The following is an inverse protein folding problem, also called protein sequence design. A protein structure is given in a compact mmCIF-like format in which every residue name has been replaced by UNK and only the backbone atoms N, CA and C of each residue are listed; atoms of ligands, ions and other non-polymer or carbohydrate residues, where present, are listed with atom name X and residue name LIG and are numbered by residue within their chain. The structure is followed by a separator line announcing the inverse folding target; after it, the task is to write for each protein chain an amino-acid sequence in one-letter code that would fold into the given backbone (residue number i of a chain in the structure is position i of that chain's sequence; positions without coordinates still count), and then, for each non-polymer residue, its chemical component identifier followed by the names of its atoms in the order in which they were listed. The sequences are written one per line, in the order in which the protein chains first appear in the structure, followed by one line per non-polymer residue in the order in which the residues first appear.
data_IF_255334525934
#
_entry.id   IF_255334525934
#
_cell.length_a   1.000
_cell.length_b   1.000
_cell.length_c   1.000
_cell.angle_alpha   90.00
_cell.angle_beta   90.00
_cell.angle_gamma   90.00
#
_symmetry.space_group_name_H-M   'P 1'
#
loop_
_entity.id
_entity.type
_entity.pdbx_description
1 polymer ?
#
# COMPACT_ATOMS: atom_id res chain seq x y z
N UNK A 1 33.28 44.93 -5.27
CA UNK A 1 32.52 44.73 -4.60
C UNK A 1 31.15 43.33 -4.94
N UNK A 2 32.07 42.28 -4.33
CA UNK A 2 31.46 40.33 -5.08
C UNK A 2 30.21 40.27 -4.29
N UNK A 3 29.15 40.13 -4.54
CA UNK A 3 28.16 39.88 -3.47
C UNK A 3 27.51 38.37 -4.81
N UNK A 4 27.70 37.21 -4.47
CA UNK A 4 27.04 36.08 -4.05
C UNK A 4 26.23 35.91 -4.54
N UNK A 5 26.47 34.37 -5.32
CA UNK A 5 26.03 33.20 -6.01
C UNK A 5 24.63 32.41 -4.72
N UNK A 6 23.58 32.81 -5.16
CA UNK A 6 22.64 31.75 -4.37
C UNK A 6 22.64 30.68 -4.89
N UNK A 7 22.76 29.57 -3.60
CA UNK A 7 23.02 28.24 -3.94
C UNK A 7 21.22 27.95 -3.84
N UNK A 8 21.20 27.49 -5.00
CA UNK A 8 19.97 26.36 -5.23
C UNK A 8 19.63 25.68 -3.84
N UNK A 9 18.62 24.95 -3.75
CA UNK A 9 18.06 24.47 -2.39
C UNK A 9 18.15 22.95 -3.09
N UNK A 10 18.98 22.37 -1.89
CA UNK A 10 18.62 20.67 -1.89
C UNK A 10 18.15 19.83 -2.66
N UNK A 11 17.89 19.02 -3.78
CA UNK A 11 17.13 18.11 -4.20
C UNK A 11 16.08 16.82 -2.84
N UNK A 12 15.20 17.17 -3.29
CA UNK A 12 14.53 15.77 -2.33
C UNK A 12 15.21 14.55 -2.87
N UNK A 13 15.22 13.30 -1.49
CA UNK A 13 16.04 11.98 -1.74
C UNK A 13 15.42 11.28 -2.96
N UNK A 14 16.63 10.76 -3.43
CA UNK A 14 16.37 10.13 -4.47
C UNK A 14 15.24 9.39 -4.60
N UNK A 15 15.06 9.39 -5.38
CA UNK A 15 13.59 8.23 -5.92
C UNK A 15 14.17 7.57 -7.02
N UNK A 16 14.03 6.55 -6.33
CA UNK A 16 14.24 5.37 -6.73
C UNK A 16 13.38 5.01 -8.20
N UNK A 17 14.30 4.70 -9.29
CA UNK A 17 13.55 4.35 -10.41
C UNK A 17 13.13 3.37 -10.58
N UNK A 18 11.92 2.74 -10.19
CA UNK A 18 11.06 1.68 -10.06
C UNK A 18 10.54 1.37 -11.94
N UNK A 19 11.14 2.39 -12.76
CA UNK A 19 10.86 1.58 -14.14
C UNK A 19 12.21 0.40 -14.59
N UNK A 20 13.15 0.53 -13.89
CA UNK A 20 14.47 0.09 -13.69
C UNK A 20 14.35 -1.48 -12.97
N UNK A 21 13.12 -1.60 -11.77
CA UNK A 21 13.35 -2.74 -11.38
C UNK A 21 12.73 -3.83 -11.87
N UNK A 22 12.76 -5.34 -11.92
CA UNK A 22 12.22 -6.40 -11.92
C UNK A 22 11.05 -6.74 -11.07
N UNK A 23 9.85 -6.96 -12.15
CA UNK A 23 8.73 -7.37 -11.37
C UNK A 23 9.28 -8.67 -10.97
N UNK A 24 8.01 -8.99 -9.29
CA UNK A 24 8.44 -10.39 -8.92
C UNK A 24 6.87 -10.69 -8.47
N UNK A 25 7.30 -12.21 -8.62
CA UNK A 25 5.95 -12.89 -8.79
C UNK A 25 6.10 -13.31 -7.37
N UNK A 26 4.87 -13.84 -6.58
CA UNK A 26 4.47 -13.97 -5.65
C UNK A 26 3.47 -14.58 -4.93
N UNK A 27 3.46 -15.50 -4.43
CA UNK A 27 2.19 -16.18 -3.35
C UNK A 27 1.58 -15.50 -2.34
N UNK A 28 0.29 -15.63 -2.37
CA UNK A 28 -0.33 -15.36 -1.01
C UNK A 28 -0.52 -15.89 -0.02
N UNK A 29 0.30 -16.21 0.91
CA UNK A 29 -0.24 -16.70 2.01
C UNK A 29 -1.03 -16.12 2.45
N UNK A 30 -1.25 -14.62 3.63
CA UNK A 30 -2.42 -14.75 3.95
C UNK A 30 -2.90 -13.42 3.42
N UNK A 31 -4.40 -13.05 3.69
CA UNK A 31 -5.05 -11.70 3.44
C UNK A 31 -6.24 -11.68 4.31
N UNK A 32 -6.30 -11.42 5.26
CA UNK A 32 -7.53 -11.25 6.64
C UNK A 32 -7.95 -10.08 5.92
N UNK A 33 -9.63 -10.01 6.40
CA UNK A 33 -10.02 -8.95 6.43
C UNK A 33 -9.73 -8.45 7.91
N UNK A 34 -9.61 -6.84 7.69
CA UNK A 34 -9.45 -6.52 9.44
C UNK A 34 -11.00 -5.38 8.94
N UNK A 35 -11.08 -5.46 10.75
CA UNK A 35 -12.38 -4.99 10.92
C UNK A 35 -12.92 -4.30 11.63
N UNK A 36 -13.53 -3.22 11.49
CA UNK A 36 -13.32 -2.02 12.55
C UNK A 36 -14.82 -1.78 12.82
N UNK A 37 -15.67 -1.50 14.18
CA UNK A 37 -16.91 -0.99 14.61
C UNK A 37 -17.21 0.86 14.48
N UNK A 38 -17.41 1.37 13.57
CA UNK A 38 -17.41 2.75 13.34
C UNK A 38 -18.34 3.23 15.24
N UNK A 39 -18.44 4.41 15.30
CA UNK A 39 -19.44 5.35 16.47
C UNK A 39 -20.98 5.01 16.34
N UNK A 40 -21.10 4.89 14.65
CA UNK A 40 -22.69 4.97 14.40
C UNK A 40 -23.46 3.17 14.12
N UNK A 41 -22.21 2.37 14.80
CA UNK A 41 -22.63 1.38 14.88
C UNK A 41 -22.51 0.40 13.43
N UNK A 42 -22.20 1.02 12.33
CA UNK A 42 -21.52 0.60 11.24
C UNK A 42 -20.31 -0.65 11.63
N UNK A 43 -20.15 -1.73 11.33
CA UNK A 43 -19.33 -2.50 10.39
C UNK A 43 -18.46 -2.02 9.47
N UNK A 44 -16.86 -1.66 9.22
CA UNK A 44 -16.36 -1.49 8.58
C UNK A 44 -15.33 -2.77 8.10
N UNK A 45 -15.38 -3.63 7.04
CA UNK A 45 -14.45 -4.54 6.60
C UNK A 45 -13.32 -4.24 5.81
N UNK A 46 -11.75 -3.60 5.86
CA UNK A 46 -11.22 -3.56 5.45
C UNK A 46 -9.97 -4.67 5.07
N UNK A 47 -9.43 -4.38 3.73
CA UNK A 47 -8.41 -5.51 3.07
C UNK A 47 -7.38 -5.05 2.10
N UNK A 48 -6.33 -4.52 2.75
CA UNK A 48 -5.14 -4.31 1.68
C UNK A 48 -4.94 -5.76 0.90
N UNK A 49 -4.76 -5.53 -0.28
CA UNK A 49 -4.37 -6.79 -1.68
C UNK A 49 -2.86 -6.07 -2.14
N UNK A 50 -1.76 -6.76 -2.14
CA UNK A 50 -0.67 -6.36 -2.93
C UNK A 50 -1.03 -6.87 -4.40
N UNK A 51 -0.81 -6.43 -5.35
CA UNK A 51 -0.82 -6.23 -6.97
C UNK A 51 0.45 -6.20 -7.59
N UNK A 52 1.11 -5.50 -7.22
CA UNK A 52 2.65 -5.89 -7.72
C UNK A 52 4.02 -5.56 -6.24
N UNK A 53 4.62 -6.44 -7.03
CA UNK A 53 6.12 -6.34 -6.47
C UNK A 53 6.97 -5.99 -7.26
N UNK A 54 8.10 -5.29 -6.87
CA UNK A 54 9.46 -5.13 -7.89
C UNK A 54 10.66 -4.93 -7.10
N UNK A 55 11.57 -5.27 -7.40
CA UNK A 55 13.50 -5.65 -6.95
C UNK A 55 14.18 -5.02 -7.88
N UNK A 56 14.73 -4.19 -7.09
CA UNK A 56 16.22 -3.57 -7.50
C UNK A 56 17.35 -3.39 -6.58
N UNK A 57 18.16 -2.85 -7.41
CA UNK A 57 19.22 -2.00 -6.26
C UNK A 57 19.08 -1.13 -5.29
N UNK A 58 19.40 -0.69 -4.64
CA UNK A 58 19.67 0.99 -3.75
C UNK A 58 20.98 1.29 -4.02
N UNK A 59 21.07 2.31 -4.25
CA UNK A 59 22.41 3.36 -4.37
C UNK A 59 23.83 2.26 -3.57
N UNK A 60 24.05 1.78 -2.20
CA UNK A 60 24.72 1.20 -1.79
C UNK A 60 24.96 -0.54 -2.45
N UNK A 61 24.20 -0.38 -3.73
CA UNK A 61 24.17 -1.73 -4.21
C UNK A 61 23.34 -3.19 -3.16
N UNK A 62 22.61 -2.56 -2.14
CA UNK A 62 21.57 -3.65 -1.74
C UNK A 62 20.37 -3.96 -2.21
N UNK A 63 20.02 -4.85 -2.52
CA UNK A 63 18.32 -5.29 -2.64
C UNK A 63 17.77 -4.17 -2.06
N UNK A 64 16.45 -4.05 -2.63
CA UNK A 64 15.48 -2.81 -2.26
C UNK A 64 13.86 -3.24 -3.49
N UNK A 65 13.15 -3.40 -2.46
CA UNK A 65 12.03 -3.39 -2.92
C UNK A 65 10.61 -2.49 -2.86
N UNK A 66 9.92 -2.81 -3.74
CA UNK A 66 8.74 -1.61 -3.38
C UNK A 66 7.51 -2.79 -4.01
N UNK A 67 6.36 -1.79 -3.56
CA UNK A 67 5.06 -2.90 -3.29
C UNK A 67 3.93 -2.09 -3.85
N UNK A 68 3.11 -2.35 -5.15
CA UNK A 68 2.13 -1.59 -4.97
C UNK A 68 0.52 -2.33 -4.44
N UNK A 69 -0.27 -1.39 -4.12
CA UNK A 69 -1.34 -2.57 -2.72
C UNK A 69 -2.57 -1.91 -3.56
N UNK A 70 -3.85 -2.47 -3.15
CA UNK A 70 -5.24 -1.83 -3.52
C UNK A 70 -6.20 -1.95 -2.20
N UNK A 71 -6.87 -1.16 -1.84
CA UNK A 71 -7.50 -1.01 -0.69
C UNK A 71 -9.28 -1.51 -1.19
N UNK A 72 -9.43 -2.64 -0.19
CA UNK A 72 -10.94 -3.17 -0.75
C UNK A 72 -11.82 -3.00 0.82
N UNK A 73 -13.08 -2.27 0.09
CA UNK A 73 -13.89 -1.85 1.67
C UNK A 73 -14.72 -2.20 1.38
N UNK A 74 -15.69 -2.66 2.65
CA UNK A 74 -17.19 -3.25 2.58
C UNK A 74 -17.99 -2.44 3.96
N UNK A 75 -18.63 -2.12 4.04
CA UNK A 75 -19.35 -0.88 5.24
C UNK A 75 -20.88 -2.36 5.48
N UNK A 76 -21.00 -3.12 6.72
CA UNK A 76 -22.74 -3.39 7.49
C UNK A 76 -23.06 -2.52 7.92
N UNK A 77 -24.09 -1.62 7.64
CA UNK A 77 -24.69 -0.26 7.99
C UNK A 77 -25.53 -0.99 9.07
N UNK A 78 -25.61 -0.13 10.65
CA UNK A 78 -26.91 -0.28 11.15
C UNK A 78 -28.00 0.02 10.69
N UNK A 79 -28.61 -1.16 10.71
CA UNK A 79 -30.75 -0.89 10.42
C UNK A 79 -31.01 0.58 10.56
N UNK A 80 -30.81 1.25 11.59
CA UNK A 80 -31.29 2.15 11.86
C UNK A 80 -30.40 3.63 10.83
N UNK A 81 -29.55 3.21 10.30
CA UNK A 81 -29.15 4.13 9.29
C UNK A 81 -29.12 3.57 7.87
N UNK A 82 -30.28 2.73 7.68
CA UNK A 82 -30.50 3.06 6.05
C UNK A 82 -31.47 3.92 5.68
N UNK A 83 -31.12 4.32 3.78
CA UNK A 83 -31.29 5.17 3.70
C UNK A 83 -32.21 4.93 2.03
N UNK A 84 -32.41 5.58 1.00
CA UNK A 84 -32.83 5.39 0.00
C UNK A 84 -31.61 5.41 -0.83
N UNK A 85 -31.65 4.42 -1.55
CA UNK A 85 -30.57 4.46 -2.78
C UNK A 85 -30.58 5.37 -3.22
N UNK A 86 -29.11 5.80 -3.55
CA UNK A 86 -28.71 7.32 -4.48
C UNK A 86 -28.85 6.79 -5.61
N UNK A 87 -29.44 7.18 -6.58
CA UNK A 87 -29.91 7.51 -8.04
C UNK A 87 -29.09 7.82 -9.05
N UNK A 88 -27.63 8.79 -8.26
CA UNK A 88 -26.74 9.07 -8.97
C UNK A 88 -25.67 8.39 -9.15
N UNK A 89 -24.50 7.89 -10.21
CA UNK A 89 -23.34 7.11 -9.95
C UNK A 89 -22.99 7.89 -8.42
N UNK A 90 -22.22 7.17 -7.94
CA UNK A 90 -21.30 7.43 -6.72
C UNK A 90 -19.78 7.67 -7.73
N UNK A 91 -19.55 8.94 -7.55
CA UNK A 91 -18.24 9.36 -8.00
C UNK A 91 -16.95 10.00 -6.41
N UNK A 92 -17.02 8.79 -5.80
CA UNK A 92 -16.03 9.60 -4.31
C UNK A 92 -14.43 10.08 -4.68
N UNK A 93 -14.32 10.22 -5.71
CA UNK A 93 -13.12 10.93 -6.35
C UNK A 93 -13.37 12.79 -6.44
N UNK A 94 -14.92 12.64 -6.25
CA UNK A 94 -15.13 14.47 -7.12
C UNK A 94 -15.57 14.75 -5.69
N UNK A 95 -15.01 15.77 -4.57
CA UNK A 95 -15.76 16.32 -3.33
C UNK A 95 -17.00 17.12 -3.70
N UNK A 96 -16.91 17.60 -4.61
CA UNK A 96 -18.56 18.32 -4.89
C UNK A 96 -19.80 17.48 -5.45
N UNK A 97 -19.34 16.01 -5.24
CA UNK A 97 -20.45 15.43 -5.29
C UNK A 97 -21.64 14.63 -4.49
N UNK A 98 -20.77 14.79 -3.49
CA UNK A 98 -21.41 14.87 -2.13
C UNK A 98 -20.83 15.57 -0.97
N UNK A 99 -21.59 15.48 0.13
CA UNK A 99 -22.05 15.96 1.29
C UNK A 99 -21.19 15.42 2.76
N UNK A 100 -20.23 15.62 3.52
CA UNK A 100 -19.78 15.00 4.47
C UNK A 100 -20.41 15.32 5.87
N UNK A 101 -21.34 14.66 6.43
CA UNK A 101 -22.03 14.18 7.48
C UNK A 101 -22.00 13.53 8.59
N UNK A 102 -21.19 13.23 8.92
CA UNK A 102 -20.52 12.80 9.97
C UNK A 102 -19.03 12.51 9.53
N UNK A 103 -18.42 12.67 10.46
CA UNK A 103 -16.53 12.88 10.92
C UNK A 103 -16.86 11.40 12.49
N UNK A 104 -16.07 10.13 12.10
CA UNK A 104 -16.65 8.54 12.71
C UNK A 104 -15.56 8.69 13.74
N UNK A 105 -15.17 8.67 15.26
CA UNK A 105 -14.23 7.25 15.47
C UNK A 105 -14.57 5.89 15.07
N UNK A 106 -13.29 4.95 15.34
CA UNK A 106 -13.88 3.78 14.90
C UNK A 106 -12.96 3.34 16.22
N UNK A 107 -13.68 1.55 16.37
CA UNK A 107 -12.08 0.78 17.71
C UNK A 107 -12.08 -1.17 16.37
N UNK A 108 -10.83 -0.68 16.38
CA UNK A 108 -10.55 -2.03 15.59
C UNK A 108 -11.54 -3.19 16.39
N UNK A 109 -11.65 -3.97 15.56
CA UNK A 109 -12.23 -5.65 16.27
C UNK A 109 -11.47 -6.78 15.77
N UNK A 110 -11.13 -7.06 17.20
CA UNK A 110 -10.33 -8.36 17.46
C UNK A 110 -8.75 -8.18 17.11
N UNK A 111 -8.12 -8.96 17.01
CA UNK A 111 -6.64 -8.94 16.61
C UNK A 111 -5.71 -8.37 15.58
N UNK A 112 -4.26 -7.48 15.23
CA UNK A 112 -3.92 -7.25 14.61
C UNK A 112 -3.63 -8.30 13.85
N UNK A 113 -3.34 -8.28 12.69
CA UNK A 113 -3.12 -9.58 11.42
C UNK A 113 -2.01 -8.58 10.14
N UNK A 114 -1.08 -9.18 10.00
CA UNK A 114 -0.40 -8.80 8.71
C UNK A 114 -0.84 -9.51 7.57
N UNK A 115 -0.83 -9.36 6.44
CA UNK A 115 -0.52 -10.37 5.43
C UNK A 115 0.26 -10.22 5.20
N UNK A 116 0.59 -11.56 4.55
CA UNK A 116 2.12 -12.03 4.43
C UNK A 116 1.98 -12.52 3.05
N UNK A 117 3.10 -12.73 1.81
CA UNK A 117 3.53 -12.95 0.71
C UNK A 117 5.28 -13.48 0.93
N UNK A 118 4.77 -14.44 -0.37
CA UNK A 118 6.21 -15.28 -0.48
C UNK A 118 6.62 -14.79 -2.00
N UNK A 119 7.94 -13.96 -1.77
CA UNK A 119 8.27 -13.61 -3.57
C UNK A 119 9.04 -14.98 -4.16
N UNK A 120 8.95 -15.12 -5.02
CA UNK A 120 10.02 -16.14 -5.99
C UNK A 120 11.09 -15.91 -5.92
N UNK A 121 12.05 -15.00 -5.13
CA UNK A 121 13.26 -15.43 -4.25
C UNK A 121 13.63 -15.84 -3.47
N UNK A 122 12.82 -16.23 -2.97
CA UNK A 122 12.76 -17.06 -1.02
C UNK A 122 12.31 -15.32 -0.18
N UNK A 123 12.34 -14.67 -0.71
CA UNK A 123 12.12 -13.41 0.35
C UNK A 123 10.13 -12.74 0.64
N UNK A 124 10.27 -12.48 1.99
CA UNK A 124 9.29 -13.07 2.76
C UNK A 124 8.41 -11.30 2.57
N UNK A 125 7.40 -11.34 1.69
CA UNK A 125 6.97 -9.45 2.01
C UNK A 125 5.55 -9.52 3.43
N UNK A 126 5.52 -8.43 4.41
CA UNK A 126 4.61 -8.71 5.13
C UNK A 126 4.35 -7.25 5.08
N UNK A 127 2.81 -6.61 4.74
CA UNK A 127 2.10 -5.75 4.91
C UNK A 127 0.98 -5.90 5.89
N UNK A 128 0.94 -4.55 6.36
CA UNK A 128 -0.48 -4.35 6.82
C UNK A 128 -1.23 -2.72 7.04
N UNK A 129 -2.20 -2.50 6.95
CA UNK A 129 -2.70 -1.12 7.21
C UNK A 129 -3.75 -0.59 8.05
N UNK A 130 -4.18 0.91 8.28
CA UNK A 130 -4.21 1.33 9.01
C UNK A 130 -5.01 2.63 8.91
N UNK A 131 -6.08 2.58 9.01
CA UNK A 131 -6.96 3.75 9.13
C UNK A 131 -6.76 4.92 10.08
N UNK A 132 -6.85 6.09 8.84
CA UNK A 132 -6.17 7.15 9.58
C UNK A 132 -8.16 8.33 10.05
N UNK A 133 -8.85 8.24 9.16
CA UNK A 133 -10.10 8.69 9.29
C UNK A 133 -11.11 8.25 8.37
N UNK A 134 -12.27 8.09 8.91
CA UNK A 134 -13.75 7.49 8.79
C UNK A 134 -14.42 8.66 8.67
N UNK A 135 -15.11 8.80 7.29
CA UNK A 135 -16.56 9.67 7.29
C UNK A 135 -17.64 9.50 6.31
N UNK A 136 -18.77 9.22 7.09
CA UNK A 136 -19.72 9.25 6.15
C UNK A 136 -20.89 10.86 5.67
N UNK A 137 -20.84 10.17 4.37
CA UNK A 137 -21.56 11.18 3.46
C UNK A 137 -22.90 11.26 3.37
N UNK A 138 -23.35 12.00 2.28
CA UNK A 138 -25.32 12.29 2.40
C UNK A 138 -25.28 11.29 1.57
N UNK A 139 -24.72 9.97 0.86
CA UNK A 139 -25.17 9.15 -0.29
C UNK A 139 -25.37 7.41 0.36
N UNK A 140 -26.32 6.50 -0.65
CA UNK A 140 -26.38 5.60 -0.24
C UNK A 140 -26.34 4.56 -0.80
N UNK A 141 -26.00 3.25 -0.91
CA UNK A 141 -25.90 2.35 -1.91
C UNK A 141 -27.22 1.54 -2.29
N UNK A 142 -26.78 0.87 -3.36
CA UNK A 142 -27.82 -0.05 -3.83
C UNK A 142 -28.93 -0.35 -2.63
N UNK A 143 -28.38 -2.04 -1.86
CA UNK A 143 -29.24 -2.13 -0.79
C UNK A 143 -29.44 -0.86 0.77
N UNK A 144 -28.88 0.17 0.37
CA UNK A 144 -29.59 1.35 1.46
C UNK A 144 -28.38 1.71 2.46
N UNK A 145 -27.50 1.01 2.12
CA UNK A 145 -26.70 0.84 3.16
C UNK A 145 -25.64 2.20 3.15
N UNK A 146 -25.45 3.41 3.75
CA UNK A 146 -24.85 4.27 3.96
C UNK A 146 -23.60 4.29 3.19
N UNK A 147 -22.77 5.25 2.66
CA UNK A 147 -21.71 5.56 2.00
C UNK A 147 -20.49 6.25 2.84
N UNK A 148 -19.12 5.60 3.10
CA UNK A 148 -18.34 6.20 4.03
C UNK A 148 -16.98 6.59 3.03
N UNK A 149 -15.99 7.39 3.18
CA UNK A 149 -15.14 8.31 2.96
C UNK A 149 -14.05 7.44 3.49
N UNK A 150 -13.18 6.38 3.33
CA UNK A 150 -12.62 5.57 4.11
C UNK A 150 -10.84 6.30 3.80
N UNK A 151 -10.66 6.90 5.00
CA UNK A 151 -8.42 7.54 4.19
C UNK A 151 -7.99 6.26 5.44
N UNK A 152 -6.84 6.06 4.83
CA UNK A 152 -5.96 5.16 5.08
C UNK A 152 -4.58 5.81 4.99
N UNK A 153 -3.58 5.30 6.09
CA UNK A 153 -2.17 5.68 6.36
C UNK A 153 -1.51 4.72 5.02
N UNK A 154 -0.23 5.82 5.09
CA UNK A 154 1.02 4.73 4.23
C UNK A 154 0.93 3.52 5.19
N UNK A 155 0.43 2.25 4.04
CA UNK A 155 0.71 1.00 4.82
C UNK A 155 2.25 0.29 5.45
N UNK A 156 1.89 -0.21 6.37
CA UNK A 156 3.28 -0.71 7.40
C UNK A 156 3.68 -1.50 6.44
N UNK A 157 4.93 -1.84 5.63
CA UNK A 157 5.66 -2.97 5.13
C UNK A 157 7.23 -3.20 5.50
N UNK A 158 7.64 -4.77 5.50
CA UNK A 158 8.60 -5.59 5.96
C UNK A 158 8.98 -6.13 4.78
N UNK A 159 10.39 -6.45 4.23
CA UNK A 159 10.69 -7.19 3.76
C UNK A 159 11.88 -8.24 4.72
N UNK A 160 11.93 -9.51 4.60
CA UNK A 160 12.23 -10.33 4.81
C UNK A 160 12.99 -11.07 3.97
N UNK A 161 14.53 -10.55 3.66
CA UNK A 161 14.94 -10.84 2.07
C UNK A 161 15.85 -11.99 2.38
N UNK A 162 15.62 -12.94 1.59
CA UNK A 162 16.18 -14.01 1.52
C UNK A 162 17.96 -14.06 1.44
N UNK A 163 18.41 -14.96 2.23
CA UNK A 163 19.76 -15.40 2.24
C UNK A 163 20.07 -15.98 1.07
N UNK A 164 19.42 -16.39 -0.27
CA UNK A 164 19.70 -16.37 -1.41
C UNK A 164 20.34 -14.78 -2.25
N UNK A 165 19.25 -14.28 -2.32
CA UNK A 165 19.63 -12.72 -2.77
C UNK A 165 20.51 -12.41 -1.81
N UNK A 166 20.64 -12.33 -0.53
CA UNK A 166 22.11 -11.40 0.08
C UNK A 166 23.17 -12.25 -0.68
N UNK A 167 23.39 -13.33 -0.35
CA UNK A 167 24.75 -14.11 -1.02
C UNK A 167 25.08 -13.60 -2.10
N UNK A 168 23.68 -13.44 -3.63
CA UNK A 168 23.97 -13.17 -4.96
C UNK A 168 24.55 -11.96 -5.26
N UNK A 169 24.23 -10.82 -3.92
CA UNK A 169 24.69 -9.12 -4.03
C UNK A 169 26.13 -9.26 -3.35
N UNK A 170 26.47 -9.99 -2.87
CA UNK A 170 27.84 -10.46 -2.71
C UNK A 170 29.08 -10.68 -3.09
N UNK A 171 28.76 -11.98 -3.86
CA UNK A 171 29.55 -12.71 -5.14
C UNK A 171 30.47 -11.68 -5.59
N UNK A 172 31.85 -11.56 -5.75
CA UNK A 172 32.05 -10.44 -7.08
C UNK A 172 31.34 -11.15 -8.42
N UNK A 173 30.94 -10.02 -9.22
CA UNK A 173 30.66 -10.25 -11.18
C UNK A 173 31.66 -11.40 -10.98
N UNK A 174 31.68 -12.31 -11.58
CA UNK A 174 33.11 -13.26 -12.04
C UNK A 174 32.73 -12.34 -13.61
N UNK A 175 34.00 -11.94 -13.95
CA UNK A 175 34.38 -11.39 -15.19
C UNK A 175 34.04 -12.69 -16.45
N UNK A 176 33.99 -12.90 -17.68
CA UNK A 176 33.74 -13.96 -18.18
C UNK A 176 35.56 -13.63 -18.49
N UNK A 177 36.16 -15.29 -18.31
CA UNK A 177 37.28 -15.11 -19.05
C UNK A 177 37.49 -14.64 -19.91
N UNK A 178 38.70 -13.73 -20.27
CA UNK A 178 39.07 -13.18 -21.35
C UNK A 178 40.06 -14.42 -21.72
N UNK A 179 40.02 -15.20 -22.40
CA UNK A 179 40.93 -15.96 -23.02
C UNK A 179 41.68 -15.45 -24.03
N UNK A 180 42.91 -14.56 -22.77
CA UNK A 180 44.03 -14.05 -23.58
C UNK A 180 44.25 -14.56 -24.99
N UNK A 181 44.39 -14.22 -26.28
CA UNK A 181 44.92 -14.58 -27.24
C UNK A 181 46.64 -14.73 -27.53
N UNK A 182 47.13 -15.68 -28.09
CA UNK A 182 48.74 -15.92 -27.67
C UNK A 182 49.59 -15.97 -26.76
N UNK A 183 50.19 -16.82 -26.14
CA UNK A 183 51.46 -17.28 -25.70
C UNK A 183 52.04 -18.80 -26.26
#
# INVERSE_FOLDING_TARGET
MSSESGSSPKQPPSSIDLTSMTPMEFTVISEPWTKYKLEDQTKLFVKLVVVKVVRGLNEQGQPAYNMNAQNIIATHGAPSLRGQPSTTQLNLADPSSYKVVASLDFDRMGEEKWNEYHLTDGTVLKARLELSNVSRIDKYQGDGDPVYLVNTSQPLVRFKVSDQVLKSVRAPVRQPDVKAPYG
#
